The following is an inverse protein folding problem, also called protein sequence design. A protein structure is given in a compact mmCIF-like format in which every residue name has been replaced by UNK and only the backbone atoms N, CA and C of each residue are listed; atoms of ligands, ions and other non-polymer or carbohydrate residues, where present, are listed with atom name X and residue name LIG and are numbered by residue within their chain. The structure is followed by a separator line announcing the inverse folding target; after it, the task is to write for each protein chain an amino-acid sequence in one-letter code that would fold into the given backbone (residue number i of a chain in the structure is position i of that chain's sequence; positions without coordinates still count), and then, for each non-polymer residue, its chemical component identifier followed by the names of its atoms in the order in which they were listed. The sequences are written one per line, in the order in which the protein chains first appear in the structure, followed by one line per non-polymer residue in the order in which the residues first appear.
data_IF_433312666585
#
_entry.id   IF_433312666585
#
_cell.length_a   1.000
_cell.length_b   1.000
_cell.length_c   1.000
_cell.angle_alpha   90.00
_cell.angle_beta   90.00
_cell.angle_gamma   90.00
#
_symmetry.space_group_name_H-M   'P 1'
#
loop_
_entity.id
_entity.type
_entity.pdbx_description
1 polymer ?
#
# COMPACT_ATOMS: atom_id res chain seq x y z
N UNK A 1 9.86 -20.47 -16.74
CA UNK A 1 10.67 -19.68 -16.23
C UNK A 1 10.58 -18.77 -15.84
N UNK A 2 9.99 -18.13 -17.17
CA UNK A 2 9.76 -16.44 -17.38
C UNK A 2 8.82 -16.12 -16.07
N UNK A 3 7.58 -16.66 -15.89
CA UNK A 3 6.44 -16.39 -14.60
C UNK A 3 6.93 -16.25 -13.13
N UNK A 4 7.93 -17.59 -13.01
CA UNK A 4 8.80 -17.28 -11.72
C UNK A 4 9.87 -15.94 -11.75
N UNK A 5 10.19 -15.69 -12.26
CA UNK A 5 11.35 -14.76 -12.43
C UNK A 5 10.83 -13.74 -12.54
N UNK A 6 9.47 -13.12 -13.33
CA UNK A 6 8.90 -11.84 -13.01
C UNK A 6 7.96 -11.73 -11.51
N UNK A 7 7.64 -13.31 -10.97
CA UNK A 7 7.12 -12.82 -9.76
C UNK A 7 7.95 -12.45 -8.58
N UNK A 8 9.06 -13.66 -9.25
CA UNK A 8 10.55 -13.11 -7.94
C UNK A 8 10.95 -11.90 -7.58
N UNK A 9 10.66 -10.93 -9.00
CA UNK A 9 11.44 -9.82 -9.49
C UNK A 9 10.01 -8.15 -8.81
N UNK A 10 8.97 -9.10 -8.67
CA UNK A 10 7.70 -8.17 -8.18
C UNK A 10 7.79 -8.38 -6.68
N UNK A 11 8.38 -9.47 -5.92
CA UNK A 11 8.54 -9.68 -4.57
C UNK A 11 9.61 -8.83 -4.06
N UNK A 12 10.56 -8.75 -4.79
CA UNK A 12 11.67 -7.73 -4.81
C UNK A 12 11.55 -6.37 -4.26
N UNK A 13 10.80 -6.34 -5.73
CA UNK A 13 10.51 -4.68 -5.43
C UNK A 13 9.24 -4.60 -4.34
N UNK A 14 7.97 -5.92 -3.52
CA UNK A 14 6.94 -5.47 -2.78
C UNK A 14 8.23 -5.04 -1.49
N UNK A 15 9.58 -6.15 -1.26
CA UNK A 15 10.37 -5.65 -0.29
C UNK A 15 10.87 -4.22 -0.04
N UNK A 16 11.53 -3.52 -1.20
CA UNK A 16 11.84 -2.30 -1.53
C UNK A 16 10.35 -1.44 -1.42
N UNK A 17 9.40 -1.86 -1.50
CA UNK A 17 8.34 -0.80 -1.34
C UNK A 17 7.86 -0.53 0.18
N UNK A 18 8.35 -1.65 0.74
CA UNK A 18 7.92 -1.90 2.40
C UNK A 18 9.06 -1.22 3.19
N UNK A 19 10.74 -1.77 2.85
CA UNK A 19 11.65 -0.83 3.57
C UNK A 19 11.67 0.85 3.33
N UNK A 20 10.22 1.59 2.32
CA UNK A 20 10.13 2.70 2.39
C UNK A 20 10.20 3.44 1.39
N UNK A 21 10.20 3.06 0.34
CA UNK A 21 10.15 3.62 -1.51
C UNK A 21 8.55 3.03 -1.81
N UNK A 22 8.05 4.01 -1.00
CA UNK A 22 6.59 4.08 -1.70
C UNK A 22 6.06 4.77 -3.16
N UNK A 23 5.00 3.98 -3.65
CA UNK A 23 4.33 4.37 -4.78
C UNK A 23 4.45 3.28 -5.79
N UNK A 24 5.33 2.79 -5.33
CA UNK A 24 5.46 1.10 -6.42
C UNK A 24 4.45 0.31 -6.25
N UNK A 25 2.99 0.55 -5.63
CA UNK A 25 2.51 -0.84 -5.20
C UNK A 25 1.61 -0.95 -6.34
N UNK A 26 1.38 -0.31 -7.62
CA UNK A 26 0.37 -0.75 -8.82
C UNK A 26 1.32 -1.87 -9.38
N UNK A 27 2.47 -1.50 -9.39
CA UNK A 27 3.68 -2.16 -10.58
C UNK A 27 3.74 -3.58 -10.28
N UNK A 28 3.60 -3.72 -8.94
CA UNK A 28 3.71 -5.37 -7.85
C UNK A 28 2.43 -6.08 -7.77
N UNK A 29 1.20 -5.19 -7.51
CA UNK A 29 -0.09 -5.95 -8.14
C UNK A 29 -0.58 -6.01 -9.36
N UNK A 30 0.18 -5.66 -10.39
CA UNK A 30 -0.70 -6.26 -11.76
C UNK A 30 0.85 -6.92 -12.28
N UNK A 31 1.92 -6.92 -11.82
CA UNK A 31 3.10 -7.60 -12.66
C UNK A 31 2.59 -9.23 -11.87
N UNK A 32 2.18 -9.14 -10.65
CA UNK A 32 1.73 -10.96 -9.90
C UNK A 32 0.08 -11.09 -10.46
N UNK A 33 -0.70 -10.23 -10.67
CA UNK A 33 -2.04 -10.63 -11.80
C UNK A 33 -1.54 -11.14 -13.01
N UNK A 34 -0.22 -10.29 -13.99
CA UNK A 34 -0.33 -10.89 -14.85
C UNK A 34 0.27 -12.34 -14.78
N UNK A 35 1.24 -12.93 -13.65
CA UNK A 35 1.34 -14.07 -13.98
C UNK A 35 0.39 -15.28 -13.20
N UNK A 36 -0.40 -15.30 -12.20
CA UNK A 36 -1.43 -15.70 -11.35
C UNK A 36 -2.60 -15.58 -11.38
N UNK A 37 -3.08 -14.57 -12.18
CA UNK A 37 -4.50 -14.02 -12.08
C UNK A 37 -4.62 -12.86 -11.08
N UNK A 38 -5.40 -12.18 -11.14
CA UNK A 38 -5.82 -10.83 -10.04
C UNK A 38 -6.53 -11.81 -8.96
N UNK A 39 -7.12 -12.55 -8.82
CA UNK A 39 -7.84 -13.50 -7.34
C UNK A 39 -6.40 -14.44 -6.81
N UNK A 40 -5.82 -14.76 -7.75
CA UNK A 40 -4.47 -15.72 -6.80
C UNK A 40 -3.89 -14.48 -6.53
N UNK A 41 -3.18 -13.99 -6.97
CA UNK A 41 -2.54 -12.75 -6.68
C UNK A 41 -2.60 -12.22 -5.41
N UNK A 42 -3.60 -11.49 -5.31
CA UNK A 42 -4.70 -11.13 -3.54
C UNK A 42 -3.80 -12.29 -2.51
N UNK A 43 -3.77 -13.40 -3.19
CA UNK A 43 -4.02 -14.43 -2.03
C UNK A 43 -2.29 -14.66 -2.10
N UNK A 44 -1.44 -14.18 -2.89
CA UNK A 44 -0.31 -14.74 -2.78
C UNK A 44 0.50 -13.68 -2.28
N UNK A 45 0.48 -12.23 -2.18
CA UNK A 45 0.08 -11.23 -1.94
C UNK A 45 0.51 -10.68 -0.69
N UNK A 46 -0.73 -11.45 0.20
CA UNK A 46 -1.01 -11.09 1.98
C UNK A 46 -0.09 -11.54 2.11
N UNK A 47 0.50 -12.91 2.56
CA UNK A 47 1.72 -13.69 3.61
C UNK A 47 2.97 -12.37 3.35
N UNK A 48 3.04 -12.53 1.91
CA UNK A 48 4.29 -11.13 1.34
C UNK A 48 4.38 -9.81 2.19
N UNK A 49 3.18 -9.36 1.62
CA UNK A 49 2.65 -7.88 2.70
C UNK A 49 2.94 -8.26 4.60
N UNK A 50 2.74 -9.33 5.25
CA UNK A 50 2.88 -9.20 6.09
C UNK A 50 4.12 -9.73 6.84
N UNK A 51 5.08 -10.88 6.23
CA UNK A 51 6.77 -10.65 5.91
C UNK A 51 7.41 -9.12 6.06
N UNK A 52 6.85 -8.49 5.28
CA UNK A 52 7.59 -6.78 4.56
C UNK A 52 7.08 -6.18 6.20
N UNK A 53 5.39 -6.21 6.45
CA UNK A 53 5.09 -5.16 7.29
C UNK A 53 6.11 -5.67 8.87
N UNK A 54 6.33 -7.24 9.44
CA UNK A 54 6.91 -7.65 10.12
C UNK A 54 7.95 -6.94 10.16
N UNK A 55 9.29 -6.86 9.52
CA UNK A 55 10.62 -5.96 8.53
C UNK A 55 10.53 -4.80 9.44
N UNK A 56 9.72 -4.19 8.45
CA UNK A 56 9.56 -2.65 8.70
C UNK A 56 9.13 -1.92 10.02
N UNK A 57 8.41 -2.63 11.27
CA UNK A 57 8.02 -2.51 12.31
C UNK A 57 9.31 -3.12 13.29
N UNK A 58 10.11 -4.21 12.74
CA UNK A 58 11.49 -4.18 13.96
C UNK A 58 12.22 -3.15 13.51
N UNK A 59 12.33 -2.79 12.17
CA UNK A 59 13.40 -2.09 11.77
C UNK A 59 13.05 -0.64 12.17
N UNK A 60 11.94 -0.15 12.03
CA UNK A 60 11.50 1.25 12.13
C UNK A 60 10.32 1.67 13.44
N UNK A 61 10.40 1.04 14.35
CA UNK A 61 10.07 0.74 15.69
C UNK A 61 9.60 2.06 16.40
N UNK A 62 11.04 2.60 16.53
CA UNK A 62 10.94 4.12 17.27
C UNK A 62 10.77 5.23 16.56
N UNK A 63 10.10 5.19 15.42
CA UNK A 63 9.43 6.30 14.91
C UNK A 63 7.74 6.32 14.66
N UNK A 64 7.00 5.48 15.58
CA UNK A 64 5.89 5.21 15.00
C UNK A 64 5.26 6.75 16.11
N UNK A 65 3.70 7.14 15.11
CA UNK A 65 3.25 7.96 15.39
C UNK A 65 1.78 7.63 15.68
N UNK A 66 2.07 7.00 17.14
CA UNK A 66 0.33 6.53 17.00
C UNK A 66 -0.80 7.34 16.69
N UNK A 67 -1.10 8.15 17.03
CA UNK A 67 -2.00 9.33 16.78
C UNK A 67 -2.74 9.54 15.42
N UNK A 68 -1.77 9.48 14.46
CA UNK A 68 -2.03 9.43 13.38
C UNK A 68 -2.90 7.86 12.71
N UNK A 69 -2.33 7.03 13.27
CA UNK A 69 -2.86 5.42 13.41
C UNK A 69 -4.16 5.34 14.14
N UNK A 70 -4.81 5.87 15.37
CA UNK A 70 -6.02 5.63 15.83
C UNK A 70 -6.90 6.49 14.97
N UNK A 71 -6.44 8.02 14.46
CA UNK A 71 -7.22 8.54 13.55
C UNK A 71 -7.80 7.80 12.28
N UNK A 72 -6.81 6.82 11.79
CA UNK A 72 -7.20 6.57 10.43
C UNK A 72 -7.41 5.19 10.45
N UNK A 73 -7.08 4.37 11.16
CA UNK A 73 -7.26 2.95 11.48
C UNK A 73 -8.95 2.46 11.41
N UNK A 74 -9.50 3.01 12.19
CA UNK A 74 -10.94 2.61 12.78
C UNK A 74 -11.76 2.94 10.95
N UNK A 75 -11.63 3.87 10.33
CA UNK A 75 -12.40 4.23 9.29
C UNK A 75 -11.63 3.50 7.94
N UNK A 76 -10.06 2.61 8.02
CA UNK A 76 -9.85 1.51 7.41
C UNK A 76 -10.33 0.31 7.50
N UNK A 77 -10.99 -0.12 9.03
CA UNK A 77 -11.69 -1.28 8.98
C UNK A 77 -12.49 -1.10 8.53
N UNK A 78 -14.10 -0.57 8.69
CA UNK A 78 -14.85 0.56 8.47
C UNK A 78 -14.88 -0.41 6.45
N UNK A 79 -14.07 0.71 5.88
CA UNK A 79 -13.65 0.32 4.50
C UNK A 79 -13.36 -1.00 4.21
N UNK A 80 -12.17 -1.72 4.96
CA UNK A 80 -12.22 -3.00 4.57
C UNK A 80 -13.82 -3.76 4.72
N UNK A 81 -14.41 -3.79 5.73
CA UNK A 81 -15.41 -4.06 5.92
C UNK A 81 -16.34 -4.07 4.29
N UNK A 82 -16.92 -2.62 4.22
CA UNK A 82 -16.88 -2.61 3.25
C UNK A 82 -16.77 -3.20 1.86
N UNK A 83 -15.23 -3.30 1.60
CA UNK A 83 -14.90 -4.31 0.56
C UNK A 83 -14.45 -5.80 0.47
N UNK A 84 -14.87 -6.24 1.84
CA UNK A 84 -15.37 -7.63 1.99
C UNK A 84 -16.59 -8.11 1.44
N UNK A 85 -17.98 -7.20 1.48
CA UNK A 85 -19.18 -6.99 1.33
C UNK A 85 -19.34 -7.16 -0.24
N UNK A 86 -19.06 -5.93 -0.68
CA UNK A 86 -19.45 -5.04 -1.37
C UNK A 86 -18.14 -5.40 -2.91
N UNK A 87 -16.93 -5.79 -2.52
CA UNK A 87 -15.85 -6.26 -3.53
C UNK A 87 -16.25 -7.36 -4.53
N UNK A 88 -17.20 -8.23 -4.32
CA UNK A 88 -17.72 -9.24 -5.19
C UNK A 88 -18.19 -8.59 -6.31
N UNK A 89 -19.35 -7.46 -6.10
CA UNK A 89 -20.02 -6.91 -6.64
C UNK A 89 -19.16 -5.98 -7.46
N UNK A 90 -18.37 -5.23 -7.54
CA UNK A 90 -17.80 -4.56 -8.24
C UNK A 90 -17.17 -4.88 -9.28
N UNK A 91 -17.16 -4.71 -10.33
CA UNK A 91 -16.64 -4.69 -11.95
C UNK A 91 -15.48 -4.07 -12.16
N UNK A 92 -14.32 -5.36 -12.65
CA UNK A 92 -12.94 -4.68 -12.62
C UNK A 92 -12.66 -3.14 -13.39
N UNK A 93 -13.66 -3.09 -14.19
CA UNK A 93 -13.21 -1.79 -14.85
C UNK A 93 -13.88 -0.54 -13.90
N UNK A 94 -14.39 -0.24 -13.12
CA UNK A 94 -15.94 0.42 -12.40
C UNK A 94 -14.86 0.56 -11.39
N UNK A 95 -13.94 -0.48 -10.87
CA UNK A 95 -12.68 -0.21 -9.55
C UNK A 95 -11.69 0.55 -10.14
N UNK A 96 -10.86 0.11 -11.47
CA UNK A 96 -9.93 0.58 -12.32
C UNK A 96 -10.25 2.06 -12.71
N UNK A 97 -11.17 2.48 -12.95
CA UNK A 97 -11.55 3.71 -13.50
C UNK A 97 -11.93 4.67 -12.03
N UNK A 98 -12.82 4.18 -10.89
CA UNK A 98 -12.62 4.77 -9.96
C UNK A 98 -11.43 5.03 -8.97
N UNK A 99 -10.36 3.78 -9.06
CA UNK A 99 -9.40 4.31 -8.40
C UNK A 99 -8.31 5.48 -9.03
N UNK A 100 -8.77 5.52 -10.48
CA UNK A 100 -7.38 5.98 -11.10
C UNK A 100 -7.89 7.45 -10.68
N UNK A 101 -9.16 7.57 -10.94
CA UNK A 101 -9.55 9.28 -10.46
C UNK A 101 -9.33 9.74 -9.65
N UNK A 102 -9.93 8.83 -8.72
CA UNK A 102 -9.26 9.47 -7.02
C UNK A 102 -8.06 9.40 -6.51
N UNK A 103 -7.17 8.74 -7.04
CA UNK A 103 -5.89 8.59 -6.90
C UNK A 103 -5.56 10.19 -7.30
N UNK A 104 -5.60 10.13 -8.98
CA UNK A 104 -5.20 11.44 -9.56
C UNK A 104 -5.89 12.93 -8.75
N UNK A 105 -6.73 12.78 -8.89
CA UNK A 105 -7.44 13.73 -8.01
C UNK A 105 -7.10 14.23 -7.12
N UNK A 106 -6.68 13.16 -6.03
CA UNK A 106 -5.89 13.03 -4.46
C UNK A 106 -4.45 13.42 -4.53
N UNK A 107 -3.58 13.38 -5.52
CA UNK A 107 -2.27 13.58 -6.24
C UNK A 107 -2.38 15.46 -6.66
N UNK A 108 -3.47 15.65 -7.51
CA UNK A 108 -3.42 16.93 -7.45
C UNK A 108 -3.56 17.81 -6.53
N UNK A 109 -4.57 17.54 -5.44
CA UNK A 109 -5.03 18.34 -4.32
C UNK A 109 -3.38 18.29 -3.54
N UNK A 110 -2.79 17.35 -3.65
CA UNK A 110 -1.65 17.26 -2.59
C UNK A 110 -0.75 18.33 -3.73
N UNK A 111 -0.57 18.29 -4.74
CA UNK A 111 0.30 18.87 -5.39
C UNK A 111 -0.01 20.83 -5.48
N UNK A 112 -1.18 20.91 -5.22
CA UNK A 112 -1.67 22.32 -4.97
C UNK A 112 -1.53 22.62 -3.57
N UNK A 113 -1.59 21.68 -2.52
CA UNK A 113 -1.34 22.16 -0.94
C UNK A 113 0.47 22.11 -0.79
N UNK A 114 1.37 21.42 -1.44
CA UNK A 114 2.73 21.31 -1.41
C UNK A 114 2.85 22.94 -2.04
N UNK A 115 2.01 23.23 -3.42
CA UNK A 115 2.82 24.48 -3.55
C UNK A 115 2.24 26.09 -3.13
N UNK A 116 0.98 25.42 -1.87
CA UNK A 116 0.32 27.11 -1.15
C UNK A 116 1.70 27.48 0.00
N UNK A 117 1.63 28.78 -0.13
CA UNK A 117 2.55 29.30 0.70
C UNK A 117 1.86 29.33 2.24
N UNK A 118 0.70 29.13 2.62
CA UNK A 118 0.38 29.00 4.08
C UNK A 118 0.07 27.30 4.32
N UNK A 119 1.30 26.87 5.01
CA UNK A 119 1.36 25.04 5.10
C UNK A 119 0.73 24.80 6.04
N UNK A 120 -0.96 25.05 5.83
CA UNK A 120 -1.89 24.09 6.85
C UNK A 120 -1.73 22.46 6.85
N UNK A 121 -2.08 22.15 8.07
CA UNK A 121 -2.26 20.87 8.16
C UNK A 121 -3.69 20.64 8.03
N UNK A 122 -4.36 19.52 7.56
CA UNK A 122 -5.47 19.67 7.08
C UNK A 122 -6.50 18.11 9.06
N UNK A 123 -6.71 19.62 9.74
CA UNK A 123 -7.43 18.94 11.39
C UNK A 123 -8.14 18.66 11.21
N UNK A 124 -9.52 18.43 9.75
CA UNK A 124 -10.91 18.19 10.07
C UNK A 124 -10.63 16.60 10.12
N UNK A 125 -11.92 15.91 11.32
CA UNK A 125 -12.05 14.43 10.96
C UNK A 125 -12.36 13.98 9.76
N UNK A 126 -12.69 14.67 8.90
CA UNK A 126 -13.20 14.11 7.55
C UNK A 126 -12.29 13.59 6.60
N UNK A 127 -11.06 14.66 6.42
CA UNK A 127 -9.91 14.17 6.06
C UNK A 127 -9.55 12.97 6.43
N UNK A 128 -9.39 12.36 7.21
CA UNK A 128 -8.48 11.23 8.21
C UNK A 128 -9.66 10.12 7.61
N UNK A 129 -11.22 10.41 8.12
CA UNK A 129 -11.95 9.66 7.74
C UNK A 129 -12.26 8.87 5.83
N UNK A 130 -12.15 9.91 5.52
CA UNK A 130 -12.88 9.80 3.69
C UNK A 130 -11.02 8.83 3.25
N UNK A 131 -9.39 9.37 3.94
CA UNK A 131 -8.91 8.89 3.57
C UNK A 131 -8.93 7.51 3.92
N UNK A 132 -9.20 7.01 5.54
CA UNK A 132 -9.66 5.89 5.84
C UNK A 132 -10.41 5.04 5.14
N UNK A 133 -11.80 5.25 4.60
CA UNK A 133 -12.24 4.14 4.17
C UNK A 133 -11.77 3.70 2.67
N UNK A 134 -11.19 5.02 1.83
CA UNK A 134 -10.94 4.73 0.51
C UNK A 134 -9.94 3.88 0.97
N UNK A 135 -8.86 3.81 2.02
CA UNK A 135 -7.50 2.91 1.90
C UNK A 135 -7.84 1.71 2.47
N UNK A 136 -9.20 1.82 3.24
CA UNK A 136 -9.57 0.10 3.59
C UNK A 136 -9.87 -0.40 2.25
N UNK A 137 -11.07 0.32 2.10
CA UNK A 137 -11.54 -0.43 0.52
C UNK A 137 -10.88 -0.70 -0.29
N UNK A 138 -9.44 -0.14 -1.12
CA UNK A 138 -9.01 -0.34 -1.83
C UNK A 138 -7.67 -1.53 -1.01
N UNK A 139 -7.24 -1.60 -0.04
CA UNK A 139 -6.56 -2.74 0.56
C UNK A 139 -7.16 -4.17 0.26
N UNK A 140 -8.54 -4.08 0.51
CA UNK A 140 -9.41 -4.98 0.40
C UNK A 140 -9.38 -5.83 -1.03
N UNK A 141 -9.63 -4.86 -1.92
CA UNK A 141 -10.01 -4.97 -3.28
C UNK A 141 -8.51 -5.87 -4.15
N UNK A 142 -7.60 -4.74 -4.05
CA UNK A 142 -6.48 -4.68 -5.09
C UNK A 142 -5.26 -4.36 -4.01
N UNK A 143 -5.19 -4.54 -2.91
CA UNK A 143 -4.27 -4.20 -2.02
C UNK A 143 -3.21 -2.95 -2.71
N UNK A 144 -4.10 -1.53 -2.87
CA UNK A 144 -3.91 -0.82 -3.53
C UNK A 144 -4.00 0.70 -2.28
N UNK A 145 -4.10 1.05 -0.95
CA UNK A 145 -4.25 1.52 -0.03
C UNK A 145 -2.74 2.45 -0.04
N UNK A 146 -1.66 2.07 -0.67
CA UNK A 146 -0.41 2.47 -0.27
C UNK A 146 -0.86 4.43 -1.07
N UNK A 147 -1.82 4.05 -2.06
CA UNK A 147 -1.69 5.63 -2.52
C UNK A 147 -2.58 6.34 -1.53
N UNK A 148 -3.52 6.31 -1.22
CA UNK A 148 -4.08 6.80 -0.21
C UNK A 148 -3.57 7.00 1.05
N UNK A 149 -2.91 6.21 1.67
CA UNK A 149 -2.45 6.31 2.97
C UNK A 149 -0.74 7.12 2.58
N UNK A 150 -0.20 7.44 1.40
CA UNK A 150 0.96 8.23 1.65
C UNK A 150 -0.04 9.34 1.47
N UNK A 151 -0.79 9.41 0.82
CA UNK A 151 -1.44 11.01 0.71
C UNK A 151 -2.10 11.52 1.76
N UNK A 152 -2.36 10.96 3.12
CA UNK A 152 -2.90 11.13 4.39
C UNK A 152 -1.26 11.45 5.41
N UNK A 153 -0.48 10.77 4.91
CA UNK A 153 0.90 11.00 5.86
C UNK A 153 1.55 12.22 5.33
N UNK A 154 1.64 12.38 4.22
CA UNK A 154 2.01 13.13 2.76
C UNK A 154 1.78 14.61 3.57
N UNK A 155 0.18 14.95 3.74
CA UNK A 155 -0.75 15.97 4.40
C UNK A 155 -0.34 15.96 5.22
N UNK A 156 -0.34 14.96 6.51
CA UNK A 156 0.15 14.88 7.97
C UNK A 156 1.75 15.65 8.53
N UNK A 157 2.68 15.66 6.88
CA UNK A 157 4.09 16.68 6.99
C UNK A 157 4.81 15.36 7.94
N UNK A 158 4.47 13.90 7.89
CA UNK A 158 5.77 13.28 8.45
C UNK A 158 6.73 13.18 8.42
N UNK A 159 7.89 13.23 9.35
CA UNK A 159 9.28 12.86 8.57
C UNK A 159 9.28 11.33 7.89
N UNK A 160 10.18 11.59 7.11
CA UNK A 160 10.85 10.35 6.40
C UNK A 160 10.62 8.99 6.62
N UNK A 161 11.40 9.17 8.44
CA UNK A 161 11.13 8.03 9.53
C UNK A 161 9.99 7.69 9.89
N UNK A 162 9.54 8.72 10.27
CA UNK A 162 8.08 9.01 10.94
C UNK A 162 7.14 8.04 10.45
N UNK A 163 7.09 8.83 9.20
CA UNK A 163 6.05 8.52 7.53
C UNK A 163 6.34 6.83 7.56
N UNK A 164 7.59 6.37 7.18
CA UNK A 164 7.54 4.90 7.02
C UNK A 164 7.37 4.26 8.67
N UNK A 165 7.57 4.52 9.52
CA UNK A 165 7.33 3.51 10.76
C UNK A 165 5.83 3.75 10.85
N UNK A 166 5.69 4.72 10.86
CA UNK A 166 3.80 4.44 11.16
C UNK A 166 3.24 3.62 10.24
N UNK A 167 3.04 4.18 8.85
CA UNK A 167 2.58 2.95 8.09
C UNK A 167 2.99 1.95 8.06
N UNK A 168 3.90 1.43 8.26
CA UNK A 168 4.35 -0.12 8.89
C UNK A 168 3.06 -0.60 9.65
N UNK A 169 3.13 -0.05 10.59
CA UNK A 169 2.19 -0.34 11.72
C UNK A 169 0.88 -0.34 11.34
N UNK A 170 0.35 0.97 10.73
CA UNK A 170 -0.92 0.81 9.97
C UNK A 170 -1.67 -0.22 8.73
N UNK A 171 -0.52 -0.56 8.19
CA UNK A 171 0.10 -1.81 7.51
C UNK A 171 -0.41 -3.26 7.69
N UNK A 172 0.25 -3.43 8.86
CA UNK A 172 0.57 -4.56 9.65
C UNK A 172 -0.75 -4.77 10.15
N UNK A 173 -1.45 -4.00 10.93
CA UNK A 173 -2.41 -4.27 11.62
C UNK A 173 -3.95 -4.43 10.57
N UNK A 174 -3.93 -3.57 9.99
CA UNK A 174 -5.04 -3.58 8.46
C UNK A 174 -5.30 -4.74 7.60
N UNK A 175 -3.96 -5.23 7.42
CA UNK A 175 -3.82 -7.03 6.32
C UNK A 175 -3.89 -8.17 7.80
N UNK A 176 -3.22 -7.51 8.86
CA UNK A 176 -3.66 -8.98 9.92
C UNK A 176 -5.54 -8.96 10.05
N UNK A 177 -6.02 -7.55 9.66
CA UNK A 177 -7.42 -8.13 10.20
C UNK A 177 -7.84 -8.67 8.98
N UNK A 178 -7.16 -8.37 7.82
CA UNK A 178 -7.70 -9.06 6.50
C UNK A 178 -7.90 -10.44 6.00
N UNK A 179 -6.51 -10.87 6.69
CA UNK A 179 -6.36 -12.35 6.74
C UNK A 179 -7.25 -13.29 6.95
N UNK A 180 -8.56 -13.04 8.65
CA UNK A 180 -10.31 -14.21 8.09
C UNK A 180 -10.22 -13.93 7.07
N UNK A 181 -11.06 -12.80 6.10
CA UNK A 181 -11.66 -12.94 5.13
C UNK A 181 -10.86 -13.27 4.09
N UNK A 182 -9.43 -13.38 3.58
CA UNK A 182 -8.70 -13.32 2.50
C UNK A 182 -8.95 -15.40 2.86
N UNK A 183 -8.88 -15.80 3.69
CA UNK A 183 -9.25 -17.14 4.22
C UNK A 183 -10.39 -17.78 3.91
N UNK A 184 -11.60 -16.74 4.67
CA UNK A 184 -13.06 -17.86 4.87
C UNK A 184 -14.13 -17.29 4.13
N UNK A 185 -14.06 -15.89 3.70
CA UNK A 185 -14.89 -14.88 2.73
C UNK A 185 -14.24 -14.88 1.36
N UNK A 186 -13.07 -14.99 1.00
CA UNK A 186 -12.96 -15.11 -0.37
C UNK A 186 -11.75 -15.76 -0.97
N UNK A 187 -11.62 -16.98 0.21
CA UNK A 187 -11.03 -18.36 -0.93
C UNK A 187 -9.33 -18.27 -0.96
N UNK A 188 -8.42 -16.55 -1.13
CA UNK A 188 -7.85 -16.48 -2.37
C UNK A 188 -6.30 -16.90 -1.10
N UNK A 189 -6.36 -17.14 0.17
CA UNK A 189 -5.44 -17.48 0.91
C UNK A 189 -4.91 -18.91 1.28
N UNK A 190 -4.65 -19.81 0.35
CA UNK A 190 -5.63 -21.52 0.33
C UNK A 190 -3.77 -21.74 0.18
N UNK A 191 -3.47 -23.33 0.32
CA UNK A 191 -2.08 -23.64 0.17
C UNK A 191 -1.44 -23.74 -0.72
N UNK A 192 -1.61 -23.20 -2.19
CA UNK A 192 -1.10 -23.15 -2.99
C UNK A 192 -0.69 -21.80 -3.17
N UNK A 193 -1.30 -20.69 -2.73
CA UNK A 193 -0.98 -19.32 -2.47
C UNK A 193 -0.01 -19.26 -1.23
N UNK A 194 -0.23 -20.19 -0.37
CA UNK A 194 0.62 -20.01 0.62
C UNK A 194 2.47 -20.29 0.68
N UNK A 195 2.04 -21.59 -0.14
CA UNK A 195 3.37 -22.25 -0.79
C UNK A 195 4.34 -21.57 -1.86
N UNK A 196 3.38 -21.01 -3.24
CA UNK A 196 3.88 -19.69 -3.48
C UNK A 196 4.58 -18.68 -2.97
N UNK A 197 4.15 -17.95 -1.76
CA UNK A 197 4.34 -17.02 -1.37
C UNK A 197 5.60 -17.59 -0.47
N UNK A 198 5.91 -18.39 0.07
CA UNK A 198 7.14 -18.95 0.74
C UNK A 198 8.29 -19.15 -0.12
N UNK A 199 7.79 -19.47 -1.42
CA UNK A 199 9.36 -19.39 -2.23
C UNK A 199 9.85 -17.69 -2.45
N UNK A 200 8.84 -17.02 -2.92
CA UNK A 200 9.09 -15.59 -2.80
C UNK A 200 9.55 -14.79 -1.88
N UNK A 201 9.28 -15.08 -0.40
CA UNK A 201 9.54 -14.62 0.59
C UNK A 201 11.35 -14.34 0.67
N UNK A 202 12.44 -15.32 0.18
CA UNK A 202 13.56 -14.48 -0.11
C UNK A 202 13.99 -13.37 -0.82
N UNK A 203 13.30 -13.14 -2.01
CA UNK A 203 13.41 -12.12 -3.05
C UNK A 203 12.47 -10.87 -2.33
N UNK A 204 11.81 -10.95 -0.88
CA UNK A 204 11.02 -9.97 -0.31
C UNK A 204 12.19 -9.50 0.49
N UNK A 205 13.09 -10.19 1.12
CA UNK A 205 14.01 -10.35 2.29
C UNK A 205 15.22 -9.81 1.39
N UNK A 206 15.14 -9.83 0.19
CA UNK A 206 16.17 -9.22 -0.30
C UNK A 206 16.13 -7.66 -0.69
N UNK A 207 14.81 -7.73 -1.23
CA UNK A 207 14.08 -6.71 -1.70
C UNK A 207 14.44 -5.31 -0.38
N UNK A 208 13.57 -6.01 0.24
CA UNK A 208 14.08 -5.53 1.76
C UNK A 208 15.40 -4.28 2.53
N UNK A 209 16.06 -5.85 2.33
CA UNK A 209 17.56 -4.96 2.63
C UNK A 209 18.21 -3.83 1.99
N UNK A 210 17.76 -4.34 0.13
CA UNK A 210 18.41 -3.33 -0.90
C UNK A 210 17.77 -1.82 -0.61
N UNK A 211 16.18 -2.00 -0.04
CA UNK A 211 15.40 -0.56 -0.37
C UNK A 211 15.85 -0.12 1.39
N UNK A 212 16.35 -0.30 2.06
CA UNK A 212 16.91 -0.32 3.46
C UNK A 212 18.04 1.18 3.01
N UNK A 213 18.94 -0.25 2.24
CA UNK A 213 19.89 1.01 2.17
C UNK A 213 19.73 2.11 0.98
N UNK A 214 18.82 1.83 0.22
CA UNK A 214 18.13 2.68 -0.83
C UNK A 214 17.55 4.16 0.24
N UNK A 215 16.85 3.67 0.63
CA UNK A 215 16.21 4.64 1.66
C UNK A 215 16.92 5.49 2.69
N UNK A 216 17.91 5.40 3.24
CA UNK A 216 19.09 5.56 3.83
C UNK A 216 19.80 7.10 3.25
N UNK A 217 19.98 6.70 1.85
CA UNK A 217 20.47 7.98 0.76
C UNK A 217 19.65 9.11 0.71
N UNK A 218 18.28 9.14 0.54
CA UNK A 218 17.52 9.52 0.23
C UNK A 218 16.74 11.02 1.15
N UNK A 219 17.50 12.31 1.24
CA UNK A 219 16.79 13.46 2.03
C UNK A 219 15.16 13.52 2.19
N UNK A 220 14.92 13.96 3.05
CA UNK A 220 13.25 14.05 3.21
C UNK A 220 12.63 15.00 2.35
N UNK A 221 13.53 16.03 2.31
CA UNK A 221 12.44 16.72 0.65
C UNK A 221 12.84 16.47 -0.44
N UNK A 222 13.56 15.29 -1.15
CA UNK A 222 13.70 14.20 -2.01
C UNK A 222 12.42 12.99 -1.88
N UNK A 223 12.23 12.69 -0.47
CA UNK A 223 11.11 11.84 -0.13
C UNK A 223 10.01 11.90 -0.49
N UNK A 224 9.29 13.16 0.18
CA UNK A 224 8.33 13.59 -0.24
C UNK A 224 7.78 13.73 -1.88
N UNK A 225 8.82 14.14 -2.95
CA UNK A 225 8.67 14.88 -4.06
C UNK A 225 8.40 13.09 -4.86
N UNK A 226 9.63 12.24 -4.55
CA UNK A 226 9.49 10.88 -5.03
C UNK A 226 8.08 9.44 -4.74
N UNK A 227 7.69 10.19 -3.65
CA UNK A 227 6.34 9.57 -3.32
C UNK A 227 5.02 10.31 -4.24
N UNK A 228 5.25 11.17 -4.09
CA UNK A 228 4.00 12.40 -4.89
C UNK A 228 4.12 11.50 -6.40
N UNK A 229 5.89 12.03 -6.76
CA UNK A 229 5.85 11.25 -8.36
C UNK A 229 5.44 9.60 -8.30
N UNK A 230 5.76 8.91 -7.70
CA UNK A 230 5.31 7.64 -8.05
C UNK A 230 3.90 7.12 -7.50
N UNK A 231 3.03 8.07 -6.49
CA UNK A 231 1.75 7.76 -6.44
C UNK A 231 0.94 8.51 -7.61
N UNK A 232 1.59 9.25 -8.28
CA UNK A 232 1.18 9.84 -9.70
C UNK A 232 1.19 8.38 -10.49
N UNK A 233 2.79 8.38 -10.74
CA UNK A 233 2.58 7.50 -11.92
C UNK A 233 1.67 6.23 -11.49
N UNK A 234 1.53 5.46 -10.34
CA UNK A 234 0.71 4.72 -10.16
C UNK A 234 -0.64 4.68 -10.76
N UNK A 235 -1.36 5.81 -10.43
CA UNK A 235 -2.47 6.41 -10.66
C UNK A 235 -2.73 6.66 -12.30
N UNK A 236 -1.70 6.62 -12.74
CA UNK A 236 -1.93 6.87 -14.13
C UNK A 236 -1.79 5.55 -14.90
N UNK A 237 -0.46 4.39 -14.28
CA UNK A 237 -0.83 3.53 -14.69
C UNK A 237 -1.77 2.40 -14.73
N UNK A 238 -2.64 2.70 -13.75
CA UNK A 238 -4.04 1.91 -13.39
C UNK A 238 -5.00 2.37 -14.42
N UNK A 239 -4.84 3.70 -15.25
CA UNK A 239 -5.99 3.95 -16.63
C UNK A 239 -5.38 3.20 -17.37
N UNK A 240 -4.21 3.11 -18.25
CA UNK A 240 -3.70 2.37 -19.02
C UNK A 240 -3.83 0.92 -19.28
N UNK A 241 -3.56 0.18 -18.12
CA UNK A 241 -3.67 -1.47 -18.40
C UNK A 241 -5.34 -2.08 -17.78
#
# INVERSE_FOLDING_TARGET
MLNFSLAAFCAFLLGVSKSGIKGIASLIVTGLALVYGAKNSTGILMPLLLVGDVFAITYYKRHVQKEYIIKMLPWMVIGVLIGVVGGQYITESLFKYGMAIIILFSVGLMYYWENKKDKTIPSHWTFASSMGLLAGFTTMIGNLAGAFSNIYFLAMRLPKNNFIGTAAWLFFIINAFKVPFHIWTWETMNSTSLQISLQLVPFVIIGLVAGVFLVKKIENDSYRKLILLFTAIGGVAILFN
#
